data_IF_266755079701
#
_entry.id   IF_266755079701
#
_cell.length_a   1.000
_cell.length_b   1.000
_cell.length_c   1.000
_cell.angle_alpha   90.00
_cell.angle_beta   90.00
_cell.angle_gamma   90.00
#
_symmetry.space_group_name_H-M   'P 1'
#
loop_
_entity.id
_entity.type
_entity.pdbx_description
1 polymer ?
#
# COMPACT_ATOMS: atom_id res chain seq x y z
N UNK A 1 -31.26 32.08 -10.13
CA UNK A 1 -31.02 31.45 -9.23
C UNK A 1 -29.72 30.89 -10.43
N UNK A 2 -28.43 30.93 -9.24
CA UNK A 2 -26.97 30.66 -10.35
C UNK A 2 -27.07 29.21 -10.40
N UNK A 3 -27.06 28.35 -11.39
CA UNK A 3 -27.05 27.21 -11.30
C UNK A 3 -26.01 26.97 -11.94
N UNK A 4 -24.56 27.71 -12.24
CA UNK A 4 -23.37 27.71 -12.81
C UNK A 4 -22.64 27.79 -11.42
N UNK A 5 -23.33 28.13 -10.25
CA UNK A 5 -22.24 28.25 -8.83
C UNK A 5 -23.15 26.34 -8.46
N UNK A 6 -24.11 26.48 -8.15
CA UNK A 6 -24.50 25.44 -8.19
C UNK A 6 -23.88 23.64 -8.20
N UNK A 7 -23.86 24.27 -9.72
CA UNK A 7 -23.13 23.06 -10.65
C UNK A 7 -21.68 22.86 -10.06
N UNK A 8 -20.72 24.30 -10.00
CA UNK A 8 -19.29 24.01 -9.61
C UNK A 8 -19.22 23.80 -8.48
N UNK A 9 -20.11 23.76 -6.89
CA UNK A 9 -20.27 22.95 -5.55
C UNK A 9 -20.28 21.79 -5.77
N UNK A 10 -21.00 21.45 -6.81
CA UNK A 10 -21.50 19.74 -6.60
C UNK A 10 -20.39 19.16 -7.16
N UNK A 11 -19.51 19.98 -8.27
CA UNK A 11 -18.33 18.93 -9.21
C UNK A 11 -16.70 19.07 -8.11
N UNK A 12 -16.73 20.11 -7.22
CA UNK A 12 -15.84 20.20 -5.99
C UNK A 12 -16.37 18.54 -5.04
N UNK A 13 -17.64 18.95 -4.53
CA UNK A 13 -18.01 17.70 -3.87
C UNK A 13 -17.47 16.44 -4.17
N UNK A 14 -17.76 16.32 -5.59
CA UNK A 14 -17.70 14.80 -6.44
C UNK A 14 -16.24 14.53 -6.48
N UNK A 15 -15.31 15.15 -6.79
CA UNK A 15 -13.81 15.67 -6.47
C UNK A 15 -13.29 14.54 -5.44
N UNK A 16 -13.61 15.70 -4.37
CA UNK A 16 -13.27 15.25 -2.98
C UNK A 16 -13.55 13.82 -2.83
N UNK A 17 -14.90 13.93 -3.01
CA UNK A 17 -15.77 12.40 -2.55
C UNK A 17 -14.13 11.16 -3.57
N UNK A 18 -14.59 11.25 -4.59
CA UNK A 18 -13.85 10.44 -5.30
C UNK A 18 -12.51 10.37 -5.06
N UNK A 19 -11.86 11.12 -4.83
CA UNK A 19 -10.22 11.18 -4.08
C UNK A 19 -10.31 10.98 -2.90
N UNK A 20 -11.14 11.00 -1.73
CA UNK A 20 -11.15 11.00 -0.57
C UNK A 20 -12.00 9.04 -0.02
N UNK A 21 -12.52 8.56 -1.28
CA UNK A 21 -13.55 7.41 -0.79
C UNK A 21 -12.79 6.29 -1.57
N UNK A 22 -12.12 6.69 -3.19
CA UNK A 22 -12.30 5.43 -3.91
C UNK A 22 -10.86 4.92 -3.59
N UNK A 23 -9.92 5.95 -3.45
CA UNK A 23 -8.42 5.22 -3.61
C UNK A 23 -7.92 4.29 -1.83
N UNK A 24 -8.90 4.78 -0.83
CA UNK A 24 -8.95 3.54 0.29
C UNK A 24 -9.35 2.42 0.19
N UNK A 25 -10.50 2.78 -0.59
CA UNK A 25 -11.62 1.29 -0.69
C UNK A 25 -10.82 0.53 -1.60
N UNK A 26 -9.86 0.77 -2.54
CA UNK A 26 -9.23 -0.18 -3.32
C UNK A 26 -8.24 -0.69 -2.87
N UNK A 27 -7.28 0.35 -1.96
CA UNK A 27 -6.31 -0.14 -0.89
C UNK A 27 -7.07 -1.37 0.14
N UNK A 28 -8.18 -1.07 0.46
CA UNK A 28 -9.20 -1.68 1.76
C UNK A 28 -9.42 -3.37 0.57
N UNK A 29 -9.15 -3.74 -0.22
CA UNK A 29 -9.39 -4.38 -1.36
C UNK A 29 -8.55 -5.45 -1.47
N UNK A 30 -7.65 -4.52 -2.58
CA UNK A 30 -6.24 -5.07 -2.76
C UNK A 30 -5.42 -5.73 -1.62
N UNK A 31 -4.96 -5.08 -0.81
CA UNK A 31 -4.57 -5.22 0.57
C UNK A 31 -5.11 -5.83 1.80
N UNK A 32 -5.63 -6.60 1.36
CA UNK A 32 -6.87 -7.54 2.84
C UNK A 32 -5.84 -8.22 3.56
N UNK A 33 -5.79 -8.23 4.75
CA UNK A 33 -4.87 -9.52 6.03
C UNK A 33 -6.05 -9.98 6.53
N UNK A 34 -6.11 -11.38 5.66
CA UNK A 34 -6.80 -12.21 6.14
C UNK A 34 -6.09 -13.02 7.90
N UNK A 35 -6.99 -13.63 8.68
CA UNK A 35 -6.62 -14.55 9.82
C UNK A 35 -5.79 -15.72 8.96
N UNK A 36 -4.79 -16.35 9.45
CA UNK A 36 -4.31 -16.87 8.99
C UNK A 36 -4.09 -17.86 10.41
N UNK A 37 -4.06 -19.25 11.05
CA UNK A 37 -3.96 -19.61 11.93
C UNK A 37 -2.08 -19.96 12.03
N UNK A 38 -1.80 -19.14 13.35
CA UNK A 38 -0.70 -19.30 14.06
C UNK A 38 -0.38 -20.54 13.58
N UNK A 39 1.18 -20.70 12.93
CA UNK A 39 2.10 -22.49 13.33
C UNK A 39 2.64 -22.09 14.56
N UNK A 40 2.50 -23.36 15.23
CA UNK A 40 3.45 -24.01 17.01
C UNK A 40 5.00 -23.35 16.33
N UNK A 41 5.18 -21.91 16.58
CA UNK A 41 6.56 -21.30 16.55
C UNK A 41 7.31 -22.25 18.23
N UNK A 42 8.37 -22.61 17.74
CA UNK A 42 9.03 -23.19 18.83
C UNK A 42 10.11 -21.90 19.56
N UNK A 43 10.24 -22.34 20.97
CA UNK A 43 10.95 -21.34 21.64
C UNK A 43 12.56 -20.87 20.77
N UNK A 44 13.33 -21.83 20.46
CA UNK A 44 14.44 -21.71 19.57
C UNK A 44 14.20 -20.67 18.21
N UNK A 45 13.18 -21.06 17.64
CA UNK A 45 13.19 -20.18 16.87
C UNK A 45 12.25 -18.43 17.09
N UNK A 46 12.03 -18.66 18.14
CA UNK A 46 11.92 -17.27 18.91
C UNK A 46 12.85 -16.35 19.10
N UNK A 47 13.40 -17.46 19.64
CA UNK A 47 14.98 -16.62 20.46
C UNK A 47 15.92 -16.68 19.10
N UNK A 48 16.22 -17.28 18.24
CA UNK A 48 17.24 -16.95 17.16
C UNK A 48 16.33 -15.99 16.00
N UNK A 49 15.31 -15.58 16.12
CA UNK A 49 14.33 -14.54 14.89
C UNK A 49 14.58 -12.97 16.07
N UNK A 50 15.01 -12.95 17.28
CA UNK A 50 14.95 -11.84 18.44
C UNK A 50 16.24 -11.46 18.19
N UNK A 51 17.52 -12.19 17.62
CA UNK A 51 19.11 -11.72 17.71
C UNK A 51 19.30 -11.24 16.57
N UNK A 52 18.36 -11.51 15.27
CA UNK A 52 18.98 -11.15 13.68
C UNK A 52 18.78 -9.64 13.88
N UNK A 53 19.44 -9.39 12.65
CA UNK A 53 19.43 -7.91 12.12
C UNK A 53 18.30 -8.25 10.86
N UNK A 54 17.39 -7.75 10.64
CA UNK A 54 16.27 -8.78 9.45
C UNK A 54 16.22 -7.60 8.71
N UNK A 55 16.57 -7.66 7.46
CA UNK A 55 16.19 -6.36 6.40
C UNK A 55 15.42 -7.31 5.25
N UNK A 56 14.64 -6.29 5.27
CA UNK A 56 13.03 -6.42 4.36
C UNK A 56 13.28 -5.91 2.65
N UNK A 57 13.77 -6.57 1.90
CA UNK A 57 14.17 -5.86 0.88
C UNK A 57 13.24 -4.90 -0.35
N UNK A 58 12.02 -5.44 0.21
CA UNK A 58 11.10 -5.09 -1.11
C UNK A 58 9.54 -5.25 0.10
N UNK A 59 8.94 -3.68 -0.26
CA UNK A 59 7.27 -3.70 0.25
C UNK A 59 6.72 -2.25 -0.43
N UNK A 60 5.80 -2.64 -1.32
CA UNK A 60 4.85 -1.72 -2.08
C UNK A 60 3.59 -0.99 -0.99
N UNK A 61 4.61 -0.84 0.27
CA UNK A 61 3.88 0.15 1.41
C UNK A 61 3.71 1.53 0.77
N UNK A 62 4.19 1.94 0.22
CA UNK A 62 4.49 3.31 -0.58
C UNK A 62 3.41 3.60 -1.36
N UNK A 63 2.92 3.08 -1.77
CA UNK A 63 1.94 3.10 -3.22
C UNK A 63 0.57 3.26 -2.35
N UNK A 64 0.43 2.80 -1.54
CA UNK A 64 -1.09 3.70 -0.81
C UNK A 64 -1.06 4.77 0.02
N UNK A 65 -0.22 5.67 -0.18
CA UNK A 65 -0.18 6.85 0.45
C UNK A 65 -0.98 6.77 2.31
N UNK A 66 -0.47 5.61 2.70
CA UNK A 66 -0.59 5.57 4.46
C UNK A 66 0.27 5.98 5.17
N UNK A 67 0.08 6.70 6.49
CA UNK A 67 0.79 6.64 7.60
C UNK A 67 1.38 5.38 8.09
N UNK A 68 2.61 5.01 7.65
CA UNK A 68 3.06 3.81 8.41
C UNK A 68 3.61 4.62 9.66
N UNK A 69 3.33 5.01 10.22
CA UNK A 69 3.70 5.09 11.88
C UNK A 69 2.42 4.79 12.44
N UNK A 70 1.29 3.98 11.73
CA UNK A 70 -0.01 3.63 12.04
C UNK A 70 -0.23 2.13 11.70
N UNK A 71 -0.90 1.45 13.02
CA UNK A 71 -1.59 0.38 12.38
C UNK A 71 -2.62 0.14 11.80
N UNK A 72 -2.55 -0.58 10.96
CA UNK A 72 -3.61 -0.69 10.12
C UNK A 72 -4.33 -1.93 9.89
N UNK A 73 -5.80 -1.94 9.63
CA UNK A 73 -6.62 -3.57 9.52
C UNK A 73 -6.51 -3.83 8.11
N UNK A 74 -5.95 -3.64 7.31
CA UNK A 74 -4.83 -3.76 5.77
C UNK A 74 -3.84 -3.12 5.93
N UNK A 75 -3.60 -3.74 4.62
CA UNK A 75 -1.49 -3.91 4.30
C UNK A 75 -1.08 -4.63 5.36
N UNK A 76 -0.03 -5.06 5.06
CA UNK A 76 1.22 -6.29 5.51
C UNK A 76 2.02 -5.32 6.01
N UNK A 77 2.40 -3.96 5.63
CA UNK A 77 3.52 -3.47 6.51
C UNK A 77 3.62 -1.98 6.93
N UNK A 78 3.73 -2.26 8.02
CA UNK A 78 3.49 -0.89 8.70
C UNK A 78 5.09 -0.91 9.91
N UNK A 79 5.35 0.13 10.54
CA UNK A 79 6.19 0.40 11.40
C UNK A 79 6.16 -0.16 12.75
N UNK A 80 4.72 -0.15 13.49
CA UNK A 80 4.13 -1.03 14.55
C UNK A 80 4.49 -2.33 14.18
N UNK A 81 4.31 -2.97 13.10
CA UNK A 81 4.36 -4.73 12.63
C UNK A 81 5.68 -5.01 12.63
N UNK A 82 6.49 -4.09 11.73
CA UNK A 82 8.27 -3.78 11.93
C UNK A 82 8.32 -4.35 13.24
N UNK A 83 8.35 -2.98 14.11
CA UNK A 83 8.33 -3.68 15.36
C UNK A 83 8.72 -4.71 16.23
N UNK A 84 7.36 -5.05 15.84
CA UNK A 84 6.95 -6.03 16.58
C UNK A 84 7.51 -8.01 15.89
N UNK A 85 7.98 -7.55 15.08
CA UNK A 85 8.69 -8.56 13.86
C UNK A 85 9.92 -8.61 13.90
N UNK A 86 10.81 -7.57 14.55
CA UNK A 86 12.08 -7.55 14.44
C UNK A 86 12.70 -7.51 13.27
N UNK A 87 12.11 -6.80 12.64
CA UNK A 87 12.59 -5.94 10.92
C UNK A 87 13.23 -4.73 11.25
N UNK A 88 14.61 -4.71 11.06
CA UNK A 88 15.50 -4.16 11.65
C UNK A 88 16.07 -2.99 9.88
N UNK A 89 15.91 -2.96 9.09
CA UNK A 89 16.14 -2.56 7.92
C UNK A 89 14.69 -2.73 7.05
N UNK A 90 14.35 -1.80 6.16
CA UNK A 90 13.36 -1.84 5.32
C UNK A 90 13.54 -0.98 4.04
N UNK A 91 13.34 -1.37 2.81
CA UNK A 91 13.76 -1.04 1.97
C UNK A 91 12.07 -0.05 1.20
N UNK A 92 12.00 0.57 1.76
CA UNK A 92 10.76 1.26 0.41
C UNK A 92 11.45 1.88 -0.43
N UNK A 93 10.57 1.12 -1.52
CA UNK A 93 10.82 1.51 -2.89
C UNK A 93 9.39 2.32 -3.65
N UNK A 94 9.90 3.08 -4.55
CA UNK A 94 9.27 4.05 -5.35
C UNK A 94 8.88 3.35 -6.49
N UNK A 95 7.14 3.04 -6.50
CA UNK A 95 6.27 2.45 -7.40
C UNK A 95 5.87 3.14 -8.31
N UNK A 96 6.37 3.44 -9.88
CA UNK A 96 6.55 4.19 -10.86
C UNK A 96 5.00 3.72 -11.73
N UNK A 97 4.81 2.71 -12.09
CA UNK A 97 3.90 1.91 -12.96
C UNK A 97 3.64 0.35 -13.25
N UNK A 98 2.71 0.01 -13.03
CA UNK A 98 2.68 -1.34 -13.51
C UNK A 98 2.35 -1.70 -15.12
N UNK A 99 3.10 -1.62 -16.01
CA UNK A 99 3.02 -1.82 -17.09
C UNK A 99 2.19 -3.28 -17.62
N UNK A 100 1.41 -2.96 -18.33
CA UNK A 100 0.49 -3.88 -18.62
C UNK A 100 1.68 -5.40 -19.79
N UNK A 101 1.26 -6.33 -19.57
CA UNK A 101 2.19 -7.96 -19.66
C UNK A 101 2.98 -7.66 -21.20
N UNK A 102 3.40 -6.09 -21.55
CA UNK A 102 4.39 -6.71 -22.98
C UNK A 102 5.43 -5.48 -22.55
N UNK A 103 6.49 -5.78 -22.64
CA UNK A 103 8.41 -5.15 -22.53
C UNK A 103 8.66 -4.96 -21.35
N UNK A 104 9.88 -6.08 -20.87
CA UNK A 104 10.45 -5.77 -19.87
C UNK A 104 11.44 -4.61 -20.24
N UNK A 105 11.78 -4.14 -21.48
CA UNK A 105 12.49 -3.36 -21.62
C UNK A 105 12.25 -1.94 -22.24
N UNK A 106 12.86 -1.12 -21.63
CA UNK A 106 12.46 0.63 -21.82
C UNK A 106 11.16 1.35 -21.16
N UNK A 107 11.41 2.01 -20.22
CA UNK A 107 10.44 2.94 -19.53
C UNK A 107 10.24 4.25 -20.77
N UNK A 108 9.96 4.00 -21.96
CA UNK A 108 9.87 4.97 -22.79
C UNK A 108 8.45 5.81 -22.24
N UNK A 109 7.96 6.57 -22.31
CA UNK A 109 6.50 7.44 -22.04
C UNK A 109 5.23 7.24 -22.81
N UNK A 110 5.25 5.91 -23.03
CA UNK A 110 4.03 5.25 -23.98
C UNK A 110 3.34 3.48 -23.00
N UNK A 111 4.21 3.41 -21.92
CA UNK A 111 3.43 2.19 -21.57
C UNK A 111 1.91 2.93 -20.68
N UNK A 112 0.86 2.03 -20.67
CA UNK A 112 -0.85 1.94 -20.28
C UNK A 112 -0.23 1.30 -19.09
N UNK A 113 -0.25 2.21 -17.61
CA UNK A 113 -0.47 1.97 -16.20
C UNK A 113 -1.92 0.91 -16.24
N UNK A 114 -1.94 -0.15 -15.65
CA UNK A 114 -2.83 -0.68 -15.48
C UNK A 114 -3.30 -0.47 -14.31
N UNK A 115 -2.67 0.23 -13.38
CA UNK A 115 -2.87 0.28 -12.40
C UNK A 115 -4.23 1.82 -11.83
N UNK A 116 -3.81 2.82 -13.06
CA UNK A 116 -3.94 4.25 -12.83
C UNK A 116 -6.03 3.92 -13.82
N UNK A 117 -6.31 2.65 -14.59
CA UNK A 117 -7.50 2.52 -14.92
C UNK A 117 -8.38 2.30 -13.69
N UNK A 118 -8.45 1.71 -12.78
CA UNK A 118 -9.17 1.12 -11.62
C UNK A 118 -9.05 2.55 -10.71
#
# INVERSE_FOLDING_TARGET
MNYLSFGLTAIIILIIAFFGILPPFIDWQSNRVLSSEKAKISDQATNLHKKLFIGDWHADSTLWSRDLSLRYSRGHLDIPRMQQGNIALQMFTSVTSASSRSGYTNNGEKFRDDITLL
#
